data_IF_969809530861
#
_entry.id   IF_969809530861
#
_cell.length_a   1.000
_cell.length_b   1.000
_cell.length_c   1.000
_cell.angle_alpha   90.00
_cell.angle_beta   90.00
_cell.angle_gamma   90.00
#
_symmetry.space_group_name_H-M   'P 1'
#
loop_
_entity.id
_entity.type
_entity.pdbx_description
1 polymer ?
#
# COMPACT_ATOMS: atom_id res chain seq x y z
N UNK A 1 0.75 -30.50 40.72
CA UNK A 1 -0.43 -29.82 41.25
C UNK A 1 -1.09 -29.32 40.21
N UNK A 2 -2.32 -29.09 40.15
CA UNK A 2 -3.39 -28.19 39.18
C UNK A 2 -3.01 -26.67 39.44
N UNK A 3 -2.87 -25.87 38.46
CA UNK A 3 -2.72 -24.35 38.55
C UNK A 3 -4.05 -24.13 39.31
N UNK A 4 -3.89 -23.10 40.14
CA UNK A 4 -5.40 -22.29 41.00
C UNK A 4 -5.98 -21.48 40.43
N UNK A 5 -7.51 -21.35 40.57
CA UNK A 5 -7.84 -20.67 39.51
C UNK A 5 -7.58 -19.15 39.67
N UNK A 6 -6.86 -18.58 40.92
CA UNK A 6 -6.21 -17.28 40.91
C UNK A 6 -4.82 -17.45 40.23
N UNK A 7 -4.30 -18.14 39.88
CA UNK A 7 -2.67 -18.40 39.27
C UNK A 7 -3.37 -18.12 37.48
N UNK A 8 -4.19 -18.69 37.34
CA UNK A 8 -4.92 -18.95 35.79
C UNK A 8 -5.43 -17.28 35.83
N UNK A 9 -6.33 -17.04 36.51
CA UNK A 9 -5.93 -15.32 36.34
C UNK A 9 -5.72 -14.47 36.03
N UNK A 10 -4.42 -14.69 36.88
CA UNK A 10 -3.06 -13.50 36.54
C UNK A 10 -2.30 -13.90 35.90
N UNK A 11 -2.28 -14.76 35.24
CA UNK A 11 -1.26 -15.03 34.13
C UNK A 11 -2.26 -14.72 33.12
N UNK A 12 -3.80 -14.42 32.91
CA UNK A 12 -4.39 -14.27 31.57
C UNK A 12 -4.42 -12.59 31.85
N UNK A 13 -4.41 -11.74 33.02
CA UNK A 13 -4.33 -10.64 33.19
C UNK A 13 -2.64 -10.59 32.48
N UNK A 14 -1.73 -10.80 32.81
CA UNK A 14 -0.24 -10.97 32.21
C UNK A 14 -0.70 -10.74 30.90
N UNK A 15 -0.84 -11.82 30.56
CA UNK A 15 -1.03 -11.81 28.72
C UNK A 15 -2.02 -10.53 28.21
N UNK A 16 -3.19 -10.42 28.90
CA UNK A 16 -3.93 -9.48 28.28
C UNK A 16 -2.67 -7.59 27.93
N UNK A 17 -2.00 -7.47 29.30
CA UNK A 17 -1.29 -6.77 29.09
C UNK A 17 -0.24 -6.80 28.45
N UNK A 18 0.74 -7.93 27.84
CA UNK A 18 1.14 -8.01 26.65
C UNK A 18 0.75 -7.88 25.52
N UNK A 19 -0.35 -8.53 24.84
CA UNK A 19 -1.17 -7.98 23.94
C UNK A 19 -1.43 -6.97 23.32
N UNK A 20 -2.04 -5.70 24.57
CA UNK A 20 -2.19 -4.66 24.42
C UNK A 20 -1.16 -3.66 24.14
N UNK A 21 -0.17 -3.94 24.32
CA UNK A 21 1.05 -3.14 24.34
C UNK A 21 1.88 -3.91 22.63
N UNK A 22 1.51 -4.91 22.57
CA UNK A 22 2.22 -5.81 21.02
C UNK A 22 1.41 -4.78 19.94
N UNK A 23 -0.48 -4.60 20.33
CA UNK A 23 -1.13 -3.63 19.46
C UNK A 23 -0.50 -2.44 19.39
N UNK A 24 -0.76 -2.06 20.27
CA UNK A 24 0.09 -0.78 20.63
C UNK A 24 1.56 -0.49 19.17
N UNK A 25 2.15 -1.66 19.65
CA UNK A 25 3.64 -1.26 18.92
C UNK A 25 2.96 -1.58 17.60
N UNK A 26 2.23 -2.51 17.40
CA UNK A 26 1.97 -2.93 15.58
C UNK A 26 1.21 -1.54 14.90
N UNK A 27 0.54 -0.91 15.78
CA UNK A 27 -0.40 0.54 14.97
C UNK A 27 0.63 1.42 14.79
N UNK A 28 2.29 1.72 15.51
CA UNK A 28 2.63 2.35 15.26
C UNK A 28 3.55 2.16 13.99
N UNK A 29 4.18 1.11 14.17
CA UNK A 29 4.88 0.31 12.98
C UNK A 29 3.95 0.49 11.59
N UNK A 30 3.00 0.63 11.62
CA UNK A 30 1.64 0.36 10.64
C UNK A 30 2.01 1.86 10.43
N UNK A 31 1.40 3.15 11.24
CA UNK A 31 1.88 4.34 11.11
C UNK A 31 3.19 4.70 10.55
N UNK A 32 4.62 4.25 11.01
CA UNK A 32 5.73 4.53 10.36
C UNK A 32 5.30 4.23 8.98
N UNK A 33 5.58 2.80 8.61
CA UNK A 33 5.38 2.30 7.12
C UNK A 33 4.49 3.23 5.94
N UNK A 34 3.52 3.63 6.80
CA UNK A 34 2.64 4.40 5.87
C UNK A 34 2.97 5.86 5.64
N UNK A 35 3.85 6.31 6.47
CA UNK A 35 4.95 7.45 6.04
C UNK A 35 5.48 7.24 5.53
N UNK A 36 6.62 6.05 5.45
CA UNK A 36 7.47 5.66 4.72
C UNK A 36 7.48 5.82 3.25
N UNK A 37 6.08 4.69 2.79
CA UNK A 37 5.12 4.60 1.72
C UNK A 37 4.67 6.09 1.02
N UNK A 38 4.10 6.97 2.45
CA UNK A 38 3.58 8.19 1.45
C UNK A 38 5.16 8.97 0.57
N UNK A 39 6.27 9.22 1.10
CA UNK A 39 7.47 9.86 1.53
C UNK A 39 8.23 9.21 -0.09
N UNK A 40 8.24 7.93 0.04
CA UNK A 40 8.62 7.07 -1.69
C UNK A 40 7.57 7.58 -2.73
N UNK A 41 6.66 7.49 -2.83
CA UNK A 41 5.51 8.04 -3.39
C UNK A 41 5.64 9.12 -3.75
N UNK A 42 5.82 10.42 -3.34
CA UNK A 42 6.00 11.93 -3.25
C UNK A 42 7.57 12.25 -3.78
N UNK A 43 8.47 11.37 -3.60
CA UNK A 43 9.70 11.47 -4.15
C UNK A 43 9.91 10.89 -5.17
N UNK A 44 8.92 9.68 -5.91
CA UNK A 44 9.24 9.29 -6.87
C UNK A 44 8.25 10.07 -7.95
N UNK A 45 6.94 10.43 -7.46
CA UNK A 45 6.42 11.34 -8.57
C UNK A 45 7.43 12.81 -8.90
N UNK A 46 7.97 13.53 -8.05
CA UNK A 46 8.49 14.88 -8.10
C UNK A 46 9.78 14.06 -9.08
N UNK A 47 10.36 13.26 -9.06
CA UNK A 47 11.28 13.07 -9.41
C UNK A 47 11.13 12.40 -11.37
N UNK A 48 10.15 12.05 -11.22
CA UNK A 48 9.40 11.98 -12.87
C UNK A 48 8.93 13.20 -13.15
N UNK A 49 8.21 14.13 -12.60
CA UNK A 49 7.57 15.56 -12.59
C UNK A 49 9.08 16.38 -12.83
N UNK A 50 10.60 15.98 -12.29
CA UNK A 50 11.83 16.91 -12.42
C UNK A 50 12.44 16.22 -13.80
N UNK A 51 12.18 14.78 -14.48
CA UNK A 51 12.88 14.58 -15.39
C UNK A 51 12.07 14.93 -17.05
N UNK A 52 10.47 15.43 -16.54
CA UNK A 52 9.63 16.23 -17.80
C UNK A 52 10.03 17.03 -18.10
N UNK A 53 10.56 17.81 -16.98
CA UNK A 53 10.85 19.54 -16.82
C UNK A 53 11.45 19.88 -16.27
N UNK A 54 13.23 19.58 -16.65
CA UNK A 54 14.33 19.78 -15.82
C UNK A 54 14.33 21.03 -15.05
N UNK A 55 13.73 21.92 -15.97
CA UNK A 55 13.97 23.60 -15.69
C UNK A 55 13.31 23.90 -14.72
N UNK A 56 12.54 23.16 -13.84
CA UNK A 56 11.83 23.56 -12.93
C UNK A 56 12.66 23.25 -11.87
N UNK A 57 13.52 22.32 -11.57
CA UNK A 57 14.76 22.27 -10.39
C UNK A 57 15.50 23.37 -10.18
N UNK A 58 15.66 24.64 -11.19
CA UNK A 58 16.11 25.80 -10.97
C UNK A 58 14.66 26.88 -10.21
N UNK A 59 13.79 26.59 -10.30
CA UNK A 59 12.73 27.13 -9.44
C UNK A 59 12.61 27.34 -8.30
N UNK A 60 12.48 28.47 -7.85
CA UNK A 60 11.92 28.49 -6.07
C UNK A 60 11.22 27.73 -5.75
N UNK A 61 10.33 27.39 -4.66
CA UNK A 61 9.37 26.90 -3.88
C UNK A 61 8.27 27.26 -4.24
N UNK A 62 8.53 28.91 -4.22
CA UNK A 62 7.25 29.88 -4.79
C UNK A 62 6.83 30.05 -6.01
N UNK A 63 7.95 30.34 -7.03
CA UNK A 63 7.38 29.69 -8.26
C UNK A 63 7.42 28.24 -8.92
N UNK A 64 7.75 27.54 -8.25
CA UNK A 64 7.36 26.11 -8.63
C UNK A 64 5.89 25.90 -8.08
N UNK A 65 5.33 26.22 -6.93
CA UNK A 65 3.88 26.47 -6.24
C UNK A 65 3.04 27.50 -7.34
N UNK A 66 3.57 28.41 -7.91
CA UNK A 66 2.83 29.36 -8.76
C UNK A 66 2.89 28.45 -10.24
N UNK A 67 3.56 27.65 -10.38
CA UNK A 67 3.85 26.93 -11.68
C UNK A 67 2.68 26.01 -11.84
N UNK A 68 2.77 24.86 -10.57
CA UNK A 68 1.67 23.90 -10.70
C UNK A 68 0.28 24.53 -10.24
N UNK A 69 0.20 25.40 -9.40
CA UNK A 69 -1.17 26.16 -9.46
C UNK A 69 -1.52 26.42 -10.63
N UNK A 70 -0.85 27.53 -11.43
CA UNK A 70 -1.63 27.43 -12.86
C UNK A 70 -1.63 26.36 -13.92
N UNK A 71 -0.56 25.68 -13.38
CA UNK A 71 -1.06 24.41 -14.69
C UNK A 71 -2.09 23.33 -13.93
N UNK A 72 -2.32 22.88 -12.63
CA UNK A 72 -3.44 22.62 -12.79
C UNK A 72 -4.77 22.72 -12.56
N UNK A 73 -4.63 24.51 -12.63
CA UNK A 73 -5.95 25.31 -12.41
C UNK A 73 -6.40 25.19 -13.95
N UNK A 74 -5.89 24.92 -15.26
CA UNK A 74 -6.21 24.94 -16.53
C UNK A 74 -7.51 24.16 -16.57
N UNK A 75 -8.09 24.29 -17.25
CA UNK A 75 -9.59 23.26 -17.72
C UNK A 75 -8.83 21.85 -18.89
N UNK A 76 -8.18 21.98 -19.32
CA UNK A 76 -7.03 21.19 -20.06
C UNK A 76 -6.88 20.32 -19.29
N UNK A 77 -6.27 20.60 -17.81
CA UNK A 77 -5.67 19.62 -16.67
C UNK A 77 -6.75 19.05 -16.50
N UNK A 78 -7.83 19.44 -15.86
CA UNK A 78 -8.64 18.97 -15.19
C UNK A 78 -9.74 17.85 -15.91
N UNK A 79 -9.63 17.94 -17.17
CA UNK A 79 -10.81 17.06 -18.40
C UNK A 79 -9.85 15.87 -18.55
N UNK A 80 -8.07 16.31 -18.66
CA UNK A 80 -7.52 15.06 -18.54
C UNK A 80 -7.27 14.09 -17.42
N UNK A 81 -7.61 14.71 -15.79
CA UNK A 81 -7.76 14.01 -15.03
C UNK A 81 -9.01 13.23 -14.83
N UNK A 82 -9.58 14.09 -14.94
CA UNK A 82 -11.98 13.26 -15.00
C UNK A 82 -11.61 12.36 -16.24
N UNK A 83 -10.92 12.13 -17.55
CA UNK A 83 -10.94 11.36 -18.37
C UNK A 83 -10.16 10.14 -17.87
N UNK A 84 -9.42 10.19 -17.17
CA UNK A 84 -8.55 9.10 -16.42
C UNK A 84 -8.89 8.75 -15.38
N UNK A 85 -9.53 9.05 -14.30
CA UNK A 85 -10.59 8.56 -13.10
C UNK A 85 -11.54 8.55 -13.43
N UNK A 86 -12.55 8.68 -14.71
CA UNK A 86 -13.75 7.77 -14.79
C UNK A 86 -13.70 6.76 -15.35
N UNK A 87 -12.34 6.60 -15.92
CA UNK A 87 -12.30 4.52 -16.10
C UNK A 87 -11.91 3.66 -15.33
N UNK A 88 -12.27 3.65 -14.08
CA UNK A 88 -12.78 2.18 -12.93
C UNK A 88 -12.62 0.80 -13.85
N UNK A 89 -10.98 0.88 -13.74
CA UNK A 89 -10.59 -0.68 -13.66
C UNK A 89 -11.54 -1.61 -14.61
N UNK A 90 -11.23 -1.82 -16.24
CA UNK A 90 -11.68 -3.36 -16.83
C UNK A 90 -10.10 -4.45 -17.01
N UNK A 91 -10.32 -4.60 -15.40
CA UNK A 91 -9.09 -5.62 -15.07
C UNK A 91 -10.42 -6.65 -14.34
N UNK A 92 -10.62 -7.82 -15.84
CA UNK A 92 -11.28 -9.13 -15.47
C UNK A 92 -10.20 -9.94 -14.19
N UNK A 93 -10.66 -9.89 -12.84
CA UNK A 93 -10.07 -11.57 -12.37
C UNK A 93 -9.18 -12.43 -12.98
N UNK A 94 -7.57 -11.95 -12.61
CA UNK A 94 -6.89 -13.07 -13.28
C UNK A 94 -7.89 -14.60 -13.06
N UNK A 95 -8.21 -16.02 -13.98
CA UNK A 95 -8.43 -17.05 -13.68
C UNK A 95 -7.71 -18.00 -13.12
N UNK A 96 -7.64 -18.11 -11.75
CA UNK A 96 -6.65 -19.06 -11.56
C UNK A 96 -6.97 -20.05 -11.83
N UNK A 97 -6.06 -20.29 -12.92
CA UNK A 97 -6.19 -21.85 -13.73
C UNK A 97 -5.14 -22.92 -13.06
N UNK A 98 -5.94 -23.30 -12.12
CA UNK A 98 -5.57 -24.58 -11.78
C UNK A 98 -5.15 -25.44 -12.54
N UNK A 99 -3.83 -25.71 -13.41
CA UNK A 99 -3.14 -27.26 -13.91
C UNK A 99 -3.33 -28.32 -13.32
N UNK A 100 -4.50 -28.77 -13.17
CA UNK A 100 -4.57 -30.25 -12.91
C UNK A 100 -4.53 -30.96 -14.34
N UNK A 101 -3.07 -31.78 -14.33
CA UNK A 101 -3.45 -33.42 -15.56
C UNK A 101 -2.64 -32.92 -16.69
N UNK A 102 -1.32 -33.58 -16.76
CA UNK A 102 -0.89 -34.42 -17.74
C UNK A 102 -0.02 -35.00 -16.64
N UNK A 103 -0.16 -36.23 -17.28
CA UNK A 103 -0.80 -37.61 -18.00
C UNK A 103 -0.76 -38.70 -16.96
N UNK A 104 -1.81 -39.08 -17.25
CA UNK A 104 -2.38 -40.82 -18.29
C UNK A 104 -1.38 -41.77 -17.90
N UNK A 105 -2.05 -43.08 -17.35
CA UNK A 105 -2.47 -43.99 -17.47
C UNK A 105 -1.26 -45.18 -17.57
N UNK A 106 -0.36 -45.85 -17.08
CA UNK A 106 -0.44 -47.53 -17.43
C UNK A 106 -0.20 -47.83 -16.41
N UNK A 107 -1.71 -49.09 -16.23
CA UNK A 107 -1.55 -50.54 -16.60
C UNK A 107 -0.54 -50.66 -15.41
N UNK A 108 -0.52 -52.15 -14.86
CA UNK A 108 -2.03 -52.96 -14.49
C UNK A 108 -1.32 -54.18 -13.22
N UNK A 109 -2.37 -54.95 -13.10
CA UNK A 109 -2.51 -55.84 -11.98
C UNK A 109 -1.27 -55.97 -10.38
N UNK A 110 -2.26 -56.77 -9.78
CA UNK A 110 -2.18 -57.64 -8.46
C UNK A 110 -2.21 -57.20 -7.46
#
# INVERSE_FOLDING_TARGET
>A
MAKTKAEKIAAIELQMTQLENQRKKLIQEKKQQERKDRTKRLCKRMGLFESMLPESISLTDEQFQIFLEKTVATEHSRRILDGLTVQPSAQPPARNIANEEAQDEVDEDE
#
